data_IF_748758947091
#
_entry.id   IF_748758947091
#
_cell.length_a   1.000
_cell.length_b   1.000
_cell.length_c   1.000
_cell.angle_alpha   90.00
_cell.angle_beta   90.00
_cell.angle_gamma   90.00
#
_symmetry.space_group_name_H-M   'P 1'
#
loop_
_entity.id
_entity.type
_entity.pdbx_description
1 polymer ?
#
# COMPACT_ATOMS: atom_id res chain seq x y z
N UNK A 1 12.48 -2.96 3.59
CA UNK A 1 12.31 -3.85 2.46
C UNK A 1 11.30 -3.67 2.49
N UNK A 2 10.51 -4.72 0.94
CA UNK A 2 9.20 -5.63 1.01
C UNK A 2 9.76 -5.94 -0.34
N UNK A 3 9.05 -7.16 0.37
CA UNK A 3 8.98 -8.59 -1.12
C UNK A 3 8.07 -9.05 -1.31
N UNK A 4 6.99 -9.60 -2.50
CA UNK A 4 5.99 -10.31 -2.68
C UNK A 4 6.28 -11.38 -3.12
N UNK A 5 5.39 -12.43 -2.80
CA UNK A 5 5.21 -13.33 -3.85
C UNK A 5 4.32 -13.17 -5.25
N UNK A 6 5.24 -13.68 -6.27
CA UNK A 6 5.02 -12.97 -7.53
C UNK A 6 3.44 -12.98 -8.61
N UNK A 7 3.23 -14.55 -8.01
CA UNK A 7 1.82 -15.49 -8.36
C UNK A 7 0.95 -14.56 -7.64
N UNK A 8 0.55 -14.17 -6.59
CA UNK A 8 -0.48 -14.24 -5.28
C UNK A 8 -0.29 -12.95 -4.42
N UNK A 9 0.26 -11.93 -4.57
CA UNK A 9 0.33 -10.59 -3.99
C UNK A 9 -0.35 -10.05 -4.81
N UNK A 10 -1.06 -8.52 -4.22
CA UNK A 10 -1.53 -7.83 -4.67
C UNK A 10 -1.73 -6.28 -3.95
N UNK A 11 -1.26 -5.56 -4.58
CA UNK A 11 -1.17 -4.59 -3.87
C UNK A 11 -2.19 -3.46 -4.28
N UNK A 12 -2.40 -2.58 -3.45
CA UNK A 12 -3.70 -1.73 -3.68
C UNK A 12 -3.65 -0.26 -3.06
N UNK A 13 -4.24 0.87 -3.09
CA UNK A 13 -5.07 1.89 -2.54
C UNK A 13 -6.45 1.66 -2.94
N UNK A 14 -7.14 1.60 -2.38
CA UNK A 14 -8.66 1.16 -2.75
C UNK A 14 -9.62 2.36 -2.16
N UNK A 15 -9.08 3.42 -1.82
CA UNK A 15 -9.40 4.61 -0.59
C UNK A 15 -10.37 5.15 -1.34
N UNK A 16 -10.39 5.31 -3.19
CA UNK A 16 -10.63 6.43 -3.44
C UNK A 16 -12.35 5.60 -3.90
N UNK A 17 -12.15 4.64 -4.27
CA UNK A 17 -13.97 3.32 -4.26
C UNK A 17 -14.30 4.25 -3.21
N UNK A 18 -13.99 3.95 -2.05
CA UNK A 18 -14.75 4.51 -0.84
C UNK A 18 -15.35 5.90 -0.54
N UNK A 19 -14.78 6.84 -1.58
CA UNK A 19 -14.66 8.44 -1.55
C UNK A 19 -13.95 9.24 -0.49
N UNK A 20 -12.88 8.87 -0.29
CA UNK A 20 -11.89 9.07 0.66
C UNK A 20 -10.26 8.89 0.06
N UNK A 21 -9.41 9.28 0.15
CA UNK A 21 -8.18 9.49 0.48
C UNK A 21 -7.59 8.18 0.92
N UNK A 22 -6.29 7.76 0.50
CA UNK A 22 -5.68 7.12 1.60
C UNK A 22 -4.90 7.96 2.98
N UNK A 23 -5.38 7.40 4.31
CA UNK A 23 -5.11 8.07 5.44
C UNK A 23 -4.21 7.38 5.99
N UNK A 24 -3.12 6.37 5.91
CA UNK A 24 -2.56 5.48 6.19
C UNK A 24 -0.73 6.10 6.01
N UNK A 25 -0.62 6.79 5.64
CA UNK A 25 0.60 7.14 4.45
C UNK A 25 0.81 6.82 3.19
N UNK A 26 -0.15 6.38 2.79
CA UNK A 26 0.53 6.04 1.50
C UNK A 26 0.20 6.88 0.20
N UNK A 27 -0.17 7.88 0.45
CA UNK A 27 -0.26 9.50 -0.51
C UNK A 27 1.73 9.88 0.00
N UNK A 28 1.98 9.91 1.05
CA UNK A 28 3.85 9.92 1.02
C UNK A 28 4.54 8.82 1.00
N UNK A 29 4.09 7.59 1.54
CA UNK A 29 5.78 6.49 1.43
C UNK A 29 5.12 6.26 -0.22
N UNK A 30 4.33 6.35 -0.59
CA UNK A 30 4.29 5.70 -2.28
C UNK A 30 4.36 6.87 -3.08
N UNK A 31 4.67 7.88 -2.39
CA UNK A 31 5.36 9.34 -3.55
C UNK A 31 7.21 9.09 -3.53
N UNK A 32 7.33 8.82 -2.47
CA UNK A 32 9.00 8.72 -2.45
C UNK A 32 9.48 7.43 -3.03
N UNK A 33 8.70 5.96 -3.20
CA UNK A 33 9.13 5.11 -3.68
C UNK A 33 8.58 5.02 -4.97
N UNK A 34 7.86 5.08 -5.51
CA UNK A 34 7.22 5.32 -7.29
C UNK A 34 7.32 6.56 -8.02
N UNK A 35 7.70 7.61 -7.41
CA UNK A 35 7.23 8.94 -7.64
C UNK A 35 6.01 9.44 -8.09
N UNK A 36 5.88 10.72 -8.63
CA UNK A 36 4.34 11.49 -8.28
C UNK A 36 3.31 10.79 -9.43
N UNK A 37 3.81 10.35 -10.33
CA UNK A 37 3.02 10.15 -11.67
C UNK A 37 2.28 8.70 -11.50
N UNK A 38 3.48 7.51 -10.80
CA UNK A 38 2.53 6.55 -10.42
C UNK A 38 1.84 5.89 -9.07
N UNK A 39 2.49 7.13 -8.45
CA UNK A 39 1.70 7.20 -6.88
C UNK A 39 -0.39 7.89 -7.64
N UNK A 40 -0.05 8.87 -8.18
CA UNK A 40 -1.29 9.18 -8.46
C UNK A 40 -2.10 8.25 -9.65
N UNK A 41 -1.35 7.67 -9.94
CA UNK A 41 -1.76 6.22 -10.90
C UNK A 41 -2.79 5.75 -9.97
N UNK A 42 -2.00 5.03 -8.83
CA UNK A 42 -2.29 3.65 -7.68
C UNK A 42 -3.23 4.43 -7.03
N UNK A 43 -3.32 5.63 -6.43
CA UNK A 43 -4.60 6.34 -5.42
C UNK A 43 -5.45 6.13 -6.17
N UNK A 44 -5.61 6.88 -7.91
CA UNK A 44 -6.67 7.68 -8.12
C UNK A 44 -7.60 6.25 -8.95
N UNK A 45 -7.07 5.60 -9.49
CA UNK A 45 -7.42 4.11 -10.40
C UNK A 45 -7.61 3.36 -8.97
N UNK A 46 -7.30 2.95 -8.28
CA UNK A 46 -7.71 2.26 -6.75
C UNK A 46 -8.13 0.72 -7.85
N UNK A 47 -6.89 0.70 -8.38
CA UNK A 47 -6.90 -0.84 -8.92
C UNK A 47 -5.74 -1.52 -7.98
N UNK A 48 -5.97 -2.79 -8.16
CA UNK A 48 -4.72 -3.87 -7.33
C UNK A 48 -3.76 -4.54 -8.60
N UNK A 49 -2.42 -3.98 -8.23
CA UNK A 49 -1.38 -3.97 -8.54
C UNK A 49 -1.21 -5.01 -8.33
N UNK A 50 -0.34 -5.85 -9.66
CA UNK A 50 0.26 -7.29 -8.75
C UNK A 50 2.04 -7.45 -8.76
N UNK A 51 2.34 -7.97 -8.19
CA UNK A 51 3.51 -7.84 -7.26
C UNK A 51 4.34 -7.36 -8.59
N UNK A 52 4.53 -7.53 -9.72
CA UNK A 52 5.54 -7.64 -10.82
C UNK A 52 5.46 -6.28 -11.66
N UNK A 53 4.53 -5.74 -11.34
CA UNK A 53 4.08 -4.40 -11.30
C UNK A 53 4.14 -3.74 -10.63
N UNK A 54 3.99 -4.22 -9.41
CA UNK A 54 4.50 -2.87 -7.82
C UNK A 54 6.21 -2.88 -7.72
N UNK A 55 7.03 -4.05 -8.14
CA UNK A 55 8.17 -4.19 -8.16
C UNK A 55 8.71 -3.09 -9.49
N UNK A 56 8.52 -3.57 -10.63
CA UNK A 56 8.48 -2.63 -11.44
C UNK A 56 8.35 -1.18 -11.37
N UNK A 57 7.71 -0.86 -10.19
CA UNK A 57 7.45 0.51 -9.93
C UNK A 57 8.11 1.23 -8.89
N UNK A 58 8.86 0.20 -7.83
CA UNK A 58 9.75 0.14 -7.13
C UNK A 58 8.94 0.52 -6.09
N UNK A 59 7.39 0.24 -5.78
CA UNK A 59 6.74 0.19 -4.62
C UNK A 59 7.17 -1.14 -3.81
N UNK A 60 7.73 -2.32 -4.06
CA UNK A 60 8.86 -3.07 -3.08
C UNK A 60 9.41 -3.50 -4.17
N UNK A 61 10.46 -4.30 -3.06
CA UNK A 61 12.12 -4.37 -3.85
C UNK A 61 11.81 -5.40 -4.71
N UNK A 62 11.47 -6.25 -4.19
CA UNK A 62 11.22 -7.68 -5.60
C UNK A 62 9.72 -8.29 -5.70
N UNK A 63 9.26 -8.63 -6.65
CA UNK A 63 8.60 -10.02 -6.83
C UNK A 63 9.52 -11.09 -6.70
N UNK A 64 9.00 -12.05 -6.14
CA UNK A 64 9.72 -13.64 -5.92
C UNK A 64 9.01 -14.81 -6.22
N UNK A 65 9.23 -15.80 -6.56
CA UNK A 65 8.02 -17.02 -6.74
C UNK A 65 7.82 -17.25 -5.54
N UNK A 66 6.79 -18.16 -5.44
CA UNK A 66 6.01 -17.73 -4.19
C UNK A 66 6.18 -18.84 -3.28
N UNK A 67 7.34 -19.82 -3.76
CA UNK A 67 8.12 -21.02 -3.10
C UNK A 67 9.47 -20.51 -2.62
N UNK A 68 9.70 -19.58 -3.16
CA UNK A 68 11.07 -19.07 -2.96
C UNK A 68 11.01 -18.00 -1.78
N UNK A 69 10.15 -16.98 -1.57
CA UNK A 69 10.04 -16.63 -0.94
C UNK A 69 9.92 -16.43 0.66
N UNK A 70 10.06 -17.29 1.66
CA UNK A 70 10.01 -17.65 2.78
C UNK A 70 11.82 -17.78 2.95
N UNK A 71 12.25 -18.70 1.88
CA UNK A 71 13.54 -18.85 2.12
C UNK A 71 14.78 -17.44 1.55
N UNK A 72 14.08 -16.91 1.12
CA UNK A 72 15.16 -15.42 0.55
C UNK A 72 15.03 -14.48 1.57
N UNK A 73 13.62 -14.40 1.93
CA UNK A 73 13.60 -13.62 3.42
C UNK A 73 14.18 -13.71 4.58
N UNK A 74 14.28 -15.02 4.67
CA UNK A 74 14.89 -16.01 5.99
C UNK A 74 16.59 -15.95 5.68
N UNK A 75 17.09 -15.49 4.42
CA UNK A 75 18.39 -15.28 4.31
C UNK A 75 18.96 -14.08 4.25
N UNK A 76 17.65 -13.32 3.68
CA UNK A 76 18.27 -11.28 4.34
C UNK A 76 18.32 -11.61 5.77
N UNK A 77 17.09 -11.80 6.47
CA UNK A 77 17.40 -11.77 7.76
C UNK A 77 18.38 -12.09 8.85
N UNK A 78 18.63 -13.67 8.36
CA UNK A 78 19.83 -14.17 8.92
C UNK A 78 21.00 -13.49 8.53
N UNK A 79 21.18 -12.74 7.41
CA UNK A 79 22.30 -11.90 7.14
C UNK A 79 22.60 -11.00 7.64
N UNK A 80 21.40 -10.17 8.35
CA UNK A 80 21.12 -8.87 8.96
C UNK A 80 21.53 -8.99 10.19
N UNK A 81 21.22 -9.89 10.74
CA UNK A 81 21.23 -10.69 12.43
C UNK A 81 22.56 -10.73 12.81
N UNK A 82 23.67 -11.76 11.57
CA UNK A 82 24.82 -11.51 11.61
C UNK A 82 25.51 -10.61 11.81
N UNK A 83 25.19 -9.47 11.44
CA UNK A 83 25.99 -8.21 11.72
C UNK A 83 26.80 -7.67 12.54
N UNK A 84 28.06 -7.33 13.03
CA UNK A 84 28.60 -6.78 13.97
C UNK A 84 27.29 -5.54 14.73
N UNK A 85 28.03 -5.50 15.85
CA UNK A 85 26.60 -4.36 17.04
C UNK A 85 26.92 -3.03 16.14
N UNK A 86 26.05 -2.51 16.26
CA UNK A 86 26.29 -1.16 16.21
C UNK A 86 26.55 -1.11 14.08
N UNK A 87 26.06 -1.60 13.25
CA UNK A 87 26.58 -1.67 11.90
C UNK A 87 25.06 -1.31 11.22
N UNK A 88 24.38 -1.95 11.70
CA UNK A 88 22.27 -1.42 11.70
C UNK A 88 22.22 -0.23 11.83
N UNK A 89 22.84 0.22 13.29
CA UNK A 89 22.21 1.72 13.57
C UNK A 89 23.01 2.87 12.71
N UNK A 90 24.35 2.13 12.49
CA UNK A 90 25.43 3.44 11.30
C UNK A 90 24.98 3.24 9.68
N UNK A 91 24.42 1.82 9.33
CA UNK A 91 23.75 2.19 8.17
C UNK A 91 22.42 3.33 7.70
N UNK A 92 21.41 2.48 9.49
CA UNK A 92 20.30 3.39 8.94
C UNK A 92 20.75 5.02 9.17
N UNK A 93 21.24 5.37 9.86
CA UNK A 93 21.73 6.59 10.14
C UNK A 93 22.66 7.40 9.28
N UNK A 94 23.32 6.81 8.22
CA UNK A 94 23.62 7.38 6.66
C UNK A 94 22.76 7.41 5.77
N UNK A 95 21.50 6.60 6.09
CA UNK A 95 20.49 6.37 5.08
C UNK A 95 19.21 7.14 5.59
N UNK A 96 19.30 7.88 6.12
CA UNK A 96 17.75 8.89 6.87
C UNK A 96 16.87 8.76 6.19
N UNK A 97 15.59 8.63 6.65
CA UNK A 97 14.01 8.57 6.18
C UNK A 97 14.07 9.89 5.78
N UNK A 98 12.97 10.50 4.80
CA UNK A 98 12.71 11.84 4.48
C UNK A 98 11.75 12.21 6.08
N UNK A 99 11.99 13.11 6.11
CA UNK A 99 10.82 14.31 6.83
C UNK A 99 9.59 14.38 6.35
N UNK A 100 8.51 13.21 6.78
CA UNK A 100 7.30 13.18 6.35
C UNK A 100 6.54 13.80 7.10
N UNK A 101 6.49 14.38 7.97
CA UNK A 101 5.84 15.05 8.99
C UNK A 101 4.76 15.75 8.18
N UNK A 102 5.02 16.85 7.61
CA UNK A 102 3.64 17.76 7.30
C UNK A 102 3.20 17.14 5.89
N UNK A 103 3.69 16.08 5.21
CA UNK A 103 2.84 15.62 4.20
C UNK A 103 1.83 14.72 4.71
N UNK A 104 2.09 13.89 6.03
CA UNK A 104 1.48 12.89 7.11
C UNK A 104 0.23 13.78 7.54
N UNK A 105 0.64 14.86 7.82
CA UNK A 105 -0.63 15.82 8.34
C UNK A 105 -1.36 16.54 7.61
N UNK A 106 -0.99 16.60 6.21
CA UNK A 106 -2.00 17.21 5.21
C UNK A 106 -2.61 15.98 4.70
N UNK A 107 -1.94 14.44 4.45
CA UNK A 107 -2.85 13.35 4.07
C UNK A 107 -3.94 13.20 5.25
N UNK A 108 -3.76 13.25 6.41
CA UNK A 108 -4.69 13.28 7.73
C UNK A 108 -5.86 14.10 7.30
N UNK A 109 -5.48 15.40 7.33
CA UNK A 109 -6.50 16.46 7.12
C UNK A 109 -7.23 16.22 6.04
N UNK A 110 -6.81 15.74 4.84
CA UNK A 110 -7.51 15.93 3.46
C UNK A 110 -8.66 14.00 3.60
N UNK A 111 -7.93 13.70 3.98
CA UNK A 111 -8.89 12.46 5.04
C UNK A 111 -9.95 12.30 5.44
N UNK A 112 -9.44 13.55 6.20
CA UNK A 112 -11.01 14.09 6.97
C UNK A 112 -11.87 14.45 6.71
N UNK A 113 -11.38 15.24 5.89
CA UNK A 113 -12.03 15.99 5.39
C UNK A 113 -13.10 15.43 3.72
N UNK A 114 -12.68 14.59 3.60
CA UNK A 114 -13.26 13.47 2.31
C UNK A 114 -14.04 12.31 3.23
N UNK A 115 -13.14 12.12 4.07
CA UNK A 115 -14.29 11.03 4.87
C UNK A 115 -15.66 11.71 5.85
N UNK A 116 -15.47 12.72 6.17
CA UNK A 116 -16.94 13.61 6.52
C UNK A 116 -17.80 13.93 5.52
N UNK A 117 -17.80 13.55 4.12
CA UNK A 117 -18.86 13.69 3.52
C UNK A 117 -19.76 12.42 2.85
N UNK A 118 -21.03 13.46 2.27
CA UNK A 118 -22.02 12.17 2.30
C UNK A 118 -21.78 10.93 1.41
N UNK A 119 -20.44 11.34 0.45
CA UNK A 119 -20.56 10.25 -0.40
C UNK A 119 -19.63 9.31 0.16
N UNK A 120 -18.86 9.21 1.00
CA UNK A 120 -18.21 8.60 2.03
C UNK A 120 -18.85 7.69 2.43
N UNK A 121 -19.77 8.11 3.14
CA UNK A 121 -20.79 7.51 4.20
C UNK A 121 -21.52 6.67 2.92
N UNK A 122 -22.23 7.01 2.16
CA UNK A 122 -22.84 5.93 1.38
C UNK A 122 -22.32 4.91 0.57
N UNK A 123 -20.88 5.02 0.26
CA UNK A 123 -20.13 4.26 -0.71
C UNK A 123 -19.60 3.10 0.08
N UNK A 124 -19.42 3.65 1.66
CA UNK A 124 -18.64 2.42 2.43
C UNK A 124 -20.05 1.62 3.51
N UNK A 125 -21.27 2.19 3.54
CA UNK A 125 -22.45 1.33 3.50
C UNK A 125 -22.65 0.91 2.96
N UNK A 126 -22.68 1.18 1.50
CA UNK A 126 -23.32 0.84 0.11
C UNK A 126 -22.24 -1.30 0.44
N UNK A 127 -21.05 -0.55 0.42
CA UNK A 127 -20.09 -1.91 0.16
C UNK A 127 -20.06 -2.92 1.32
N UNK A 128 -20.12 -2.34 2.93
CA UNK A 128 -20.69 -3.34 3.87
C UNK A 128 -21.88 -4.05 3.53
N UNK A 129 -22.65 -2.83 2.90
CA UNK A 129 -24.26 -4.55 2.85
C UNK A 129 -23.95 -5.42 1.41
N UNK A 130 -23.18 -4.98 0.64
CA UNK A 130 -22.61 -5.62 -0.47
C UNK A 130 -21.58 -6.60 -0.36
N UNK A 131 -21.27 -6.68 0.93
CA UNK A 131 -20.34 -7.81 1.18
C UNK A 131 -18.73 -7.76 1.57
N UNK A 132 -18.31 -5.90 1.70
CA UNK A 132 -17.07 -5.77 2.18
C UNK A 132 -16.74 -6.10 3.67
N UNK A 133 -15.59 -6.76 4.13
CA UNK A 133 -15.43 -6.83 4.87
C UNK A 133 -15.92 -8.75 5.66
N UNK A 134 -16.35 -9.23 4.31
CA UNK A 134 -16.11 -10.59 4.20
C UNK A 134 -15.37 -11.44 3.32
N UNK A 135 -14.96 -12.67 3.80
CA UNK A 135 -13.95 -13.55 3.09
C UNK A 135 -14.42 -13.28 1.32
N UNK A 136 -15.38 -13.43 1.04
CA UNK A 136 -16.09 -13.11 -0.55
C UNK A 136 -16.03 -11.95 -0.91
N UNK A 137 -16.29 -11.04 -0.92
CA UNK A 137 -16.19 -9.83 -0.89
C UNK A 137 -14.93 -8.84 -0.68
N UNK A 138 -13.75 -9.59 -0.28
CA UNK A 138 -12.49 -9.18 0.17
C UNK A 138 -11.20 -9.47 -0.74
N UNK A 139 -11.91 -10.88 -1.45
CA UNK A 139 -11.36 -11.61 -2.77
C UNK A 139 -10.74 -10.52 -4.06
N UNK A 140 -12.21 -9.31 -3.93
CA UNK A 140 -12.24 -8.75 -5.13
C UNK A 140 -12.97 -7.62 -4.79
N UNK A 141 -12.16 -6.98 -3.79
CA UNK A 141 -12.93 -5.93 -2.72
C UNK A 141 -13.03 -4.60 -4.14
N UNK A 142 -12.12 -4.22 -5.44
CA UNK A 142 -12.03 -3.30 -6.65
C UNK A 142 -13.52 -3.27 -6.96
N UNK A 143 -13.80 -4.60 -7.62
CA UNK A 143 -14.95 -5.31 -8.29
C UNK A 143 -16.15 -4.72 -7.56
N UNK A 144 -16.45 -5.34 -5.92
CA UNK A 144 -17.30 -5.00 -5.47
C UNK A 144 -17.41 -3.24 -5.12
N UNK A 145 -16.69 -2.92 -4.48
CA UNK A 145 -16.49 -1.41 -4.64
C UNK A 145 -17.50 -0.52 -5.19
N UNK A 146 -16.74 -1.24 -6.97
CA UNK A 146 -16.93 -0.22 -8.46
C UNK A 146 -18.41 -0.56 -8.39
N UNK A 147 -19.39 -1.86 -8.30
CA UNK A 147 -20.53 -1.73 -8.01
C UNK A 147 -21.50 -1.28 -7.68
N UNK A 148 -20.97 -0.85 -6.13
CA UNK A 148 -21.94 0.31 -5.07
C UNK A 148 -22.01 1.40 -5.92
N UNK A 149 -20.53 2.12 -6.31
CA UNK A 149 -20.05 3.39 -6.85
C UNK A 149 -21.22 3.98 -8.29
N UNK A 150 -22.04 2.60 -8.72
CA UNK A 150 -22.68 2.71 -10.06
C UNK A 150 -24.65 3.30 -9.57
#
# INVERSE_FOLDING_TARGET
MAFAAAETAGLGQIEALMGIIPGGGGTQYLRGRVGRNRALEVVLTADLFDAETAASYGWINRALPADELDEYVDRVARNIAALPDGVIEAAKRSLPADDLKEGLLGENDAWAATFSLPAAQQLISGGLKDGAQTPAGERDLEGLMRSVAR
#
